data_IF_680605442665
#
_entry.id   IF_680605442665
#
_cell.length_a   1.000
_cell.length_b   1.000
_cell.length_c   1.000
_cell.angle_alpha   90.00
_cell.angle_beta   90.00
_cell.angle_gamma   90.00
#
_symmetry.space_group_name_H-M   'P 1'
#
loop_
_entity.id
_entity.type
_entity.pdbx_description
1 polymer ?
#
# COMPACT_ATOMS: atom_id res chain seq x y z
N UNK A 1 13.81 13.72 -8.31
CA UNK A 1 13.31 13.94 -6.48
C UNK A 1 12.19 13.03 -6.33
N UNK A 2 12.02 12.36 -5.53
CA UNK A 2 11.23 11.11 -4.70
C UNK A 2 10.57 12.02 -3.64
N UNK A 3 9.28 12.00 -3.63
CA UNK A 3 8.74 11.98 -2.74
C UNK A 3 7.27 11.35 -2.74
N UNK A 4 6.55 11.48 -1.21
CA UNK A 4 5.70 10.56 -0.86
C UNK A 4 4.26 11.79 -0.44
N UNK A 5 3.25 11.18 -1.01
CA UNK A 5 2.06 12.13 -0.81
C UNK A 5 0.85 11.43 -0.80
N UNK A 6 -0.25 11.49 0.78
CA UNK A 6 -1.72 11.16 0.51
C UNK A 6 -2.26 11.17 -0.63
N UNK A 7 -2.93 9.85 -0.88
CA UNK A 7 -3.70 10.18 -2.52
C UNK A 7 -5.16 11.30 -2.41
N UNK A 8 -4.92 11.81 -3.54
CA UNK A 8 -5.88 12.91 -3.58
C UNK A 8 -6.80 12.59 -4.67
N UNK A 9 -8.23 13.30 -4.79
CA UNK A 9 -8.71 13.40 -6.15
C UNK A 9 -7.91 13.33 -7.56
N UNK A 10 -7.35 14.21 -7.75
CA UNK A 10 -6.38 14.88 -8.57
C UNK A 10 -5.55 13.75 -9.35
N UNK A 11 -5.78 12.23 -8.16
CA UNK A 11 -4.60 11.35 -8.62
C UNK A 11 -5.32 10.40 -9.38
N UNK A 12 -6.73 10.36 -9.81
CA UNK A 12 -7.41 9.70 -10.22
C UNK A 12 -6.90 8.97 -11.31
N UNK A 13 -6.45 9.44 -12.57
CA UNK A 13 -5.92 9.02 -13.76
C UNK A 13 -5.01 8.29 -13.30
N UNK A 14 -4.19 8.37 -12.71
CA UNK A 14 -2.69 7.91 -12.28
C UNK A 14 -2.77 6.37 -11.42
N UNK A 15 -3.61 6.75 -10.87
CA UNK A 15 -4.12 5.29 -9.63
C UNK A 15 -4.54 4.67 -10.40
N UNK A 16 -5.91 5.22 -11.55
CA UNK A 16 -6.36 4.12 -12.01
C UNK A 16 -5.18 3.33 -13.35
N UNK A 17 -4.53 3.89 -13.93
CA UNK A 17 -3.31 3.67 -14.51
C UNK A 17 -2.72 2.20 -13.81
N UNK A 18 -1.92 2.82 -12.39
CA UNK A 18 -1.20 1.80 -11.59
C UNK A 18 -2.28 0.59 -11.12
N UNK A 19 -3.40 0.58 -10.73
CA UNK A 19 -3.93 -0.20 -10.49
C UNK A 19 -4.68 -1.69 -11.47
N UNK A 20 -4.76 -1.23 -12.69
CA UNK A 20 -4.68 -2.00 -13.63
C UNK A 20 -3.61 -2.84 -14.05
N UNK A 21 -2.19 -2.16 -13.43
CA UNK A 21 -1.37 -3.21 -13.57
C UNK A 21 -1.50 -3.96 -12.39
N UNK A 22 -2.11 -4.18 -11.03
CA UNK A 22 -2.19 -5.07 -10.12
C UNK A 22 -3.08 -6.49 -10.11
N UNK A 23 -4.18 -5.80 -10.98
CA UNK A 23 -5.28 -6.51 -10.42
C UNK A 23 -6.95 -5.75 -11.20
N UNK A 24 -8.02 -6.52 -11.67
CA UNK A 24 -8.83 -6.27 -12.06
C UNK A 24 -9.60 -4.98 -11.30
N UNK A 25 -9.81 -3.92 -12.20
CA UNK A 25 -10.30 -2.83 -11.22
C UNK A 25 -11.90 -2.81 -10.98
N UNK A 26 -12.29 -3.31 -11.93
CA UNK A 26 -13.42 -3.17 -12.14
C UNK A 26 -14.28 -1.93 -12.91
N UNK A 27 -15.72 -1.11 -12.43
CA UNK A 27 -16.33 -0.16 -12.52
C UNK A 27 -15.66 1.03 -11.88
N UNK A 28 -14.68 1.79 -12.46
CA UNK A 28 -14.00 3.05 -11.58
C UNK A 28 -14.15 4.06 -12.70
N UNK A 29 -14.97 5.24 -12.05
CA UNK A 29 -14.90 6.17 -12.01
C UNK A 29 -14.50 7.31 -11.25
N UNK A 30 -14.55 8.86 -11.70
CA UNK A 30 -14.18 9.81 -10.78
C UNK A 30 -15.12 10.13 -9.59
N UNK A 31 -16.65 9.65 -10.27
CA UNK A 31 -17.49 10.36 -8.91
C UNK A 31 -17.03 8.99 -7.76
N UNK A 32 -17.20 8.08 -7.99
CA UNK A 32 -16.57 6.37 -7.48
C UNK A 32 -15.37 6.47 -6.12
N UNK A 33 -14.35 7.26 -7.34
CA UNK A 33 -13.14 7.60 -6.43
C UNK A 33 -13.11 8.38 -5.16
N UNK A 34 -13.99 9.97 -5.63
CA UNK A 34 -13.80 10.58 -4.81
C UNK A 34 -14.88 10.06 -3.40
N UNK A 35 -16.09 9.95 -3.82
CA UNK A 35 -16.99 8.94 -2.73
C UNK A 35 -15.86 8.64 -1.90
N UNK A 36 -15.35 7.66 -2.72
CA UNK A 36 -14.27 6.33 -1.83
C UNK A 36 -13.32 7.17 -1.13
N UNK A 37 -12.84 8.32 -1.23
CA UNK A 37 -11.79 9.09 -0.72
C UNK A 37 -12.46 9.71 0.22
N UNK A 38 -13.99 10.32 0.58
CA UNK A 38 -14.67 10.98 1.31
C UNK A 38 -15.00 10.21 2.15
N UNK A 39 -15.13 8.84 2.68
CA UNK A 39 -15.97 7.87 3.37
C UNK A 39 -14.50 6.82 3.69
N UNK A 40 -13.50 7.01 3.11
CA UNK A 40 -12.39 6.20 3.97
C UNK A 40 -12.17 6.46 5.63
N UNK A 41 -12.34 5.14 6.03
CA UNK A 41 -12.15 5.23 7.88
C UNK A 41 -10.30 5.70 8.05
N UNK A 42 -10.33 6.26 8.89
CA UNK A 42 -9.73 7.29 9.53
C UNK A 42 -7.93 6.24 10.07
N UNK A 43 -8.23 4.75 9.62
CA UNK A 43 -7.16 3.85 10.05
C UNK A 43 -6.58 3.48 8.50
N UNK A 44 -7.26 3.67 7.59
CA UNK A 44 -7.02 3.17 6.30
C UNK A 44 -5.95 4.71 5.75
N UNK A 45 -4.75 4.56 5.23
CA UNK A 45 -3.69 5.32 4.75
C UNK A 45 -3.28 4.67 3.56
N UNK A 46 -3.45 5.15 2.33
CA UNK A 46 -3.08 5.50 1.02
C UNK A 46 -2.03 6.30 0.77
N UNK A 47 -0.74 5.99 -0.05
CA UNK A 47 -0.06 6.70 -0.29
C UNK A 47 0.34 6.88 -1.60
N UNK A 48 1.23 7.52 -2.36
CA UNK A 48 1.35 7.61 -3.46
C UNK A 48 2.90 7.96 -3.10
N UNK A 49 3.98 7.28 -4.30
CA UNK A 49 5.71 7.73 -4.21
C UNK A 49 5.58 8.55 -6.07
N UNK A 50 6.23 9.76 -6.02
CA UNK A 50 6.54 10.43 -6.92
C UNK A 50 7.27 10.48 -7.16
N UNK A 51 7.67 10.40 -8.36
CA UNK A 51 9.24 10.95 -9.06
C UNK A 51 8.77 12.29 -9.72
N UNK A 52 8.82 13.39 -9.29
CA UNK A 52 9.37 14.78 -9.47
C UNK A 52 7.63 15.09 -9.82
N UNK A 53 6.51 15.32 -10.42
CA UNK A 53 5.44 15.46 -10.29
C UNK A 53 4.49 14.61 -11.14
N UNK A 54 5.45 13.26 -11.40
CA UNK A 54 4.76 12.24 -11.81
C UNK A 54 4.00 10.91 -10.54
N UNK A 55 2.99 10.38 -10.75
CA UNK A 55 2.88 9.22 -9.52
C UNK A 55 3.31 8.27 -10.07
N UNK A 56 4.16 7.68 -9.42
CA UNK A 56 5.09 6.44 -9.89
C UNK A 56 4.82 5.37 -9.79
N UNK A 57 4.22 4.99 -8.27
CA UNK A 57 3.42 4.01 -7.70
C UNK A 57 2.55 4.50 -6.34
N UNK A 58 1.40 3.31 -5.95
CA UNK A 58 0.96 3.57 -4.67
C UNK A 58 0.99 2.26 -4.09
N UNK A 59 0.41 2.69 -2.27
CA UNK A 59 0.26 1.53 -1.85
C UNK A 59 -0.99 1.81 -0.31
N UNK A 60 -1.14 0.87 0.66
CA UNK A 60 -2.38 1.48 1.52
C UNK A 60 -1.66 0.69 2.57
N UNK A 61 -1.51 1.31 3.86
CA UNK A 61 -1.07 0.83 4.94
C UNK A 61 -2.81 1.14 5.91
N UNK A 62 -3.18 -0.30 6.65
CA UNK A 62 -4.20 -0.24 7.24
C UNK A 62 -3.59 -0.56 9.25
N UNK A 63 -4.26 0.52 9.63
CA UNK A 63 -3.56 0.52 10.93
C UNK A 63 -4.45 -0.34 11.59
N UNK A 64 -4.66 -1.42 12.24
CA UNK A 64 -5.69 -1.99 13.11
C UNK A 64 -5.41 -1.69 14.38
N UNK A 65 -6.39 -1.59 15.22
CA UNK A 65 -6.86 -1.72 17.08
C UNK A 65 -6.55 -2.85 17.32
N UNK A 66 -5.64 -3.67 18.10
CA UNK A 66 -6.01 -5.07 18.70
C UNK A 66 -6.69 -4.95 20.29
N UNK A 67 -6.60 -6.01 20.82
CA UNK A 67 -6.92 -5.80 22.41
C UNK A 67 -5.97 -6.56 22.98
N UNK A 68 -5.05 -7.51 22.29
CA UNK A 68 -3.89 -8.67 22.77
C UNK A 68 -2.35 -7.60 22.45
N UNK A 69 -1.40 -7.26 23.20
CA UNK A 69 -0.14 -7.37 23.09
C UNK A 69 -0.44 -5.56 23.70
N UNK A 70 -1.40 -5.88 24.76
CA UNK A 70 -1.68 -4.35 25.83
C UNK A 70 -2.22 -3.30 24.84
N UNK A 71 -3.22 -3.65 24.22
CA UNK A 71 -3.74 -3.31 23.51
C UNK A 71 -2.95 -2.40 22.26
N UNK A 72 -2.21 -3.35 21.72
CA UNK A 72 -1.50 -2.03 20.65
C UNK A 72 -2.29 -2.50 19.18
N UNK A 73 -1.45 -1.78 18.72
CA UNK A 73 -2.16 -1.90 16.81
C UNK A 73 -0.49 -2.90 16.00
N UNK A 74 -1.52 -3.24 14.87
CA UNK A 74 -1.00 -4.03 13.69
C UNK A 74 -1.31 -3.15 12.53
N UNK A 75 -0.34 -3.36 11.94
CA UNK A 75 0.04 -2.65 9.80
C UNK A 75 -0.51 -3.54 9.29
N UNK A 76 -1.15 -3.10 7.89
CA UNK A 76 -1.69 -4.46 7.16
C UNK A 76 -0.98 -3.54 5.60
N UNK A 77 -0.31 -3.84 5.34
CA UNK A 77 0.08 -3.74 3.80
C UNK A 77 -0.54 -4.09 2.86
N UNK A 78 -1.17 -3.44 1.88
CA UNK A 78 -2.05 -3.66 1.04
C UNK A 78 -2.00 -3.38 -0.38
N UNK A 79 -2.47 -3.47 -1.62
CA UNK A 79 -2.24 -3.34 -2.77
C UNK A 79 -1.05 -2.22 -3.37
N UNK A 80 0.13 -2.65 -3.10
CA UNK A 80 1.40 -1.83 -3.26
C UNK A 80 1.57 -2.17 -5.09
N UNK A 81 1.82 -1.08 -5.75
CA UNK A 81 2.29 -1.22 -6.89
C UNK A 81 3.20 -0.13 -7.36
N UNK A 82 3.93 -0.69 -8.62
CA UNK A 82 4.86 0.39 -8.44
C UNK A 82 4.77 -0.15 -10.90
N UNK A 83 4.90 1.27 -10.95
CA UNK A 83 4.41 1.64 -12.13
C UNK A 83 5.99 1.10 -12.92
N UNK A 84 5.78 -0.14 -13.85
CA UNK A 84 6.37 -1.04 -14.90
C UNK A 84 7.49 -0.27 -15.55
N UNK A 85 7.35 0.94 -15.70
CA UNK A 85 7.98 1.53 -16.45
C UNK A 85 9.37 2.21 -15.49
N UNK A 86 9.15 2.23 -14.79
CA UNK A 86 9.82 2.40 -12.89
C UNK A 86 10.50 1.27 -12.31
N UNK A 87 10.53 0.31 -12.81
CA UNK A 87 11.35 -0.96 -12.41
C UNK A 87 12.39 -0.99 -12.36
N UNK A 88 12.92 -1.08 -11.35
CA UNK A 88 14.74 -1.11 -11.09
C UNK A 88 15.12 0.08 -10.58
N UNK A 89 14.48 0.61 -10.43
CA UNK A 89 14.85 2.01 -9.60
C UNK A 89 14.76 2.24 -7.86
N UNK A 90 14.36 1.05 -7.63
CA UNK A 90 14.36 0.83 -6.04
C UNK A 90 12.86 1.57 -5.27
N UNK A 91 12.12 2.40 -6.19
CA UNK A 91 11.00 2.84 -6.08
C UNK A 91 10.12 1.83 -4.93
N UNK A 92 9.93 0.67 -5.04
CA UNK A 92 8.83 -0.94 -4.38
C UNK A 92 9.54 -0.60 -2.76
N UNK A 93 10.46 -0.64 -2.76
CA UNK A 93 11.22 -0.37 -1.82
C UNK A 93 11.72 0.93 -0.89
N UNK A 94 11.40 1.90 -1.19
CA UNK A 94 11.03 2.87 -0.80
C UNK A 94 10.01 3.01 -0.29
N UNK A 95 8.47 3.13 -1.02
CA UNK A 95 7.73 3.12 -0.46
C UNK A 95 6.99 1.72 0.55
N UNK A 96 7.50 0.37 0.73
CA UNK A 96 7.52 -0.72 1.58
C UNK A 96 8.15 0.24 3.24
N UNK A 97 9.49 0.91 2.42
CA UNK A 97 10.03 1.49 4.24
C UNK A 97 8.88 2.86 4.53
N UNK A 98 8.48 3.47 3.47
CA UNK A 98 7.73 4.61 4.44
C UNK A 98 6.47 4.14 4.50
N UNK A 99 6.05 3.34 4.30
CA UNK A 99 4.78 2.31 4.79
C UNK A 99 4.64 1.40 6.03
N UNK A 100 5.83 0.92 5.81
CA UNK A 100 6.51 0.50 7.21
C UNK A 100 6.89 1.56 8.72
N UNK A 101 7.02 2.40 7.93
CA UNK A 101 7.92 3.63 9.38
C UNK A 101 6.45 4.42 9.25
N UNK A 102 5.61 4.68 9.20
CA UNK A 102 4.29 5.10 9.17
C UNK A 102 3.82 4.55 10.15
N UNK A 103 3.38 2.85 10.03
CA UNK A 103 3.38 2.11 11.29
C UNK A 103 3.52 2.03 12.09
N UNK A 104 5.32 1.79 12.01
CA UNK A 104 6.20 2.32 13.61
C UNK A 104 5.65 3.05 13.92
N UNK A 105 5.58 4.59 13.60
CA UNK A 105 4.98 5.81 14.02
C UNK A 105 4.19 5.83 14.99
N UNK A 106 3.04 5.28 14.47
CA UNK A 106 1.69 5.27 14.90
C UNK A 106 1.28 3.95 16.38
N UNK A 107 2.70 3.43 16.06
CA UNK A 107 2.77 2.66 17.31
C UNK A 107 2.31 1.34 17.47
N UNK A 108 2.11 1.02 16.34
CA UNK A 108 2.48 -0.79 15.76
C UNK A 108 3.15 -1.39 16.52
N UNK A 109 2.96 -2.53 16.48
CA UNK A 109 4.27 -3.46 17.31
C UNK A 109 4.90 -4.52 16.04
N UNK A 110 3.55 -4.73 15.15
CA UNK A 110 4.58 -5.47 13.55
C UNK A 110 3.22 -4.69 12.70
N UNK A 111 4.26 -5.08 11.19
CA UNK A 111 3.48 -4.47 10.09
C UNK A 111 2.95 -6.38 9.45
N UNK A 112 2.12 -6.66 8.73
CA UNK A 112 2.34 -7.80 7.86
C UNK A 112 1.82 -7.72 6.79
N UNK A 113 1.65 -8.22 6.00
CA UNK A 113 1.18 -8.03 4.12
C UNK A 113 1.23 -9.85 3.84
N UNK A 114 0.42 -10.06 2.65
CA UNK A 114 0.42 -11.17 1.94
C UNK A 114 1.35 -10.75 1.09
N UNK A 115 1.98 -11.87 0.17
CA UNK A 115 2.52 -11.95 -0.94
C UNK A 115 2.61 -12.96 -1.83
N UNK A 116 2.77 -13.32 -3.08
CA UNK A 116 3.20 -14.49 -3.70
C UNK A 116 4.01 -15.28 -3.81
N UNK A 117 4.49 -15.79 -4.23
CA UNK A 117 5.89 -16.39 -3.96
C UNK A 117 6.86 -16.04 -4.87
N UNK A 118 6.27 -15.54 -5.79
CA UNK A 118 6.90 -14.80 -6.94
C UNK A 118 7.87 -13.33 -6.39
N UNK A 119 7.11 -12.75 -5.44
CA UNK A 119 7.62 -11.31 -5.09
C UNK A 119 8.00 -11.76 -3.26
N UNK A 120 7.80 -12.82 -2.72
CA UNK A 120 8.60 -12.76 -1.51
C UNK A 120 10.26 -12.41 -1.15
N UNK A 121 10.97 -12.54 -2.18
CA UNK A 121 12.15 -12.51 -2.06
C UNK A 121 12.39 -10.83 -2.35
N UNK A 122 11.54 -10.01 -2.89
CA UNK A 122 11.88 -8.61 -2.89
C UNK A 122 11.36 -7.96 -1.14
N UNK A 123 10.32 -8.75 -0.79
CA UNK A 123 9.90 -8.56 0.84
C UNK A 123 10.62 -8.67 2.03
N UNK A 124 11.67 -9.67 1.78
CA UNK A 124 12.70 -10.26 1.97
C UNK A 124 13.72 -9.34 2.41
N UNK A 125 14.04 -8.79 1.44
CA UNK A 125 14.76 -7.37 1.03
C UNK A 125 14.64 -6.37 1.89
N UNK A 126 13.25 -6.23 1.94
CA UNK A 126 12.76 -5.00 2.90
C UNK A 126 12.29 -5.35 4.10
N UNK A 127 13.41 -6.64 4.64
CA UNK A 127 13.59 -6.66 6.16
C UNK A 127 12.16 -7.95 6.73
N UNK A 128 11.44 -8.36 5.90
CA UNK A 128 10.11 -9.68 5.91
C UNK A 128 10.34 -10.39 6.20
N UNK A 129 9.84 -11.50 6.84
CA UNK A 129 9.72 -12.73 7.19
C UNK A 129 8.84 -13.42 6.74
N UNK A 130 8.81 -15.14 6.62
CA UNK A 130 7.72 -15.20 5.60
C UNK A 130 6.95 -16.01 7.34
N UNK A 131 5.60 -16.03 7.95
CA UNK A 131 5.10 -16.08 9.04
C UNK A 131 4.53 -17.17 9.06
N UNK A 132 3.30 -17.14 8.41
CA UNK A 132 2.28 -18.16 8.14
C UNK A 132 1.81 -17.97 7.07
N UNK A 133 0.37 -18.94 6.98
CA UNK A 133 -0.28 -19.34 5.54
C UNK A 133 -1.33 -18.21 5.14
N UNK A 134 -1.47 -17.60 3.68
CA UNK A 134 -2.61 -16.95 3.87
C UNK A 134 -3.43 -17.99 3.32
N UNK A 135 -5.09 -17.82 3.40
CA UNK A 135 -5.95 -18.59 3.31
C UNK A 135 -6.77 -17.67 3.13
N UNK A 136 -8.10 -18.01 1.64
CA UNK A 136 -8.70 -17.19 1.42
C UNK A 136 -10.37 -17.74 0.61
N UNK A 137 -11.19 -17.17 0.51
CA UNK A 137 -12.47 -17.47 0.49
C UNK A 137 -13.05 -16.58 -0.43
N UNK A 138 -13.57 -16.87 -1.78
CA UNK A 138 -14.38 -16.15 -2.38
C UNK A 138 -15.48 -16.15 -2.90
N UNK A 139 -16.44 -14.80 -3.15
CA UNK A 139 -17.81 -15.20 -3.22
C UNK A 139 -18.13 -14.69 -4.51
#
# INVERSE_FOLDING_TARGET
>A
MIFFKKISEKDYDSVYNLLQELTEVGEYNKERFIAYLDQLPSNIHTYCICEDYNVVGVGTIIIEQKIIHNFSKVGHIEDVVIDSNYNGKGYGKHLIYFLTNFAKQEGCYKVILDCSHKVKGFYEKCGYTEKNSSMGIYF
#
